data_IF_648481961066
#
_entry.id   IF_648481961066
#
_cell.length_a   1.000
_cell.length_b   1.000
_cell.length_c   1.000
_cell.angle_alpha   90.00
_cell.angle_beta   90.00
_cell.angle_gamma   90.00
#
_symmetry.space_group_name_H-M   'P 1'
#
loop_
_entity.id
_entity.type
_entity.pdbx_description
1 polymer ?
#
# COMPACT_ATOMS: atom_id res chain seq x y z
N UNK A 1 -0.44 -11.08 23.41
CA UNK A 1 -0.81 -11.41 22.68
C UNK A 1 -0.58 -10.93 21.19
N UNK A 2 -0.64 -10.57 20.85
CA UNK A 2 -1.01 -11.13 19.96
C UNK A 2 -0.84 -11.73 18.92
N UNK A 3 -1.43 -11.46 18.74
CA UNK A 3 -2.03 -12.53 17.84
C UNK A 3 -1.50 -12.71 16.32
N UNK A 4 -0.69 -13.79 16.60
CA UNK A 4 0.22 -14.23 15.19
C UNK A 4 -0.38 -14.52 13.66
N UNK A 5 -1.77 -15.05 14.46
CA UNK A 5 -2.94 -15.54 13.14
C UNK A 5 -2.91 -14.38 12.14
N UNK A 6 -2.68 -12.94 12.31
CA UNK A 6 -3.14 -12.72 11.30
C UNK A 6 -2.41 -11.55 11.09
N UNK A 7 -1.47 -12.31 10.13
CA UNK A 7 -0.88 -11.82 9.48
C UNK A 7 -1.49 -10.18 7.78
N UNK A 8 -0.85 -9.27 7.90
CA UNK A 8 -1.65 -8.49 7.42
C UNK A 8 -0.64 -8.76 5.85
N UNK A 9 -1.22 -8.41 4.79
CA UNK A 9 -0.40 -8.33 3.74
C UNK A 9 0.85 -7.71 3.71
N UNK A 10 0.94 -7.00 3.98
CA UNK A 10 2.48 -6.35 4.11
C UNK A 10 2.62 -6.37 5.32
N UNK A 11 2.99 -7.39 6.09
CA UNK A 11 3.74 -7.59 7.19
C UNK A 11 4.87 -8.67 6.31
N UNK A 12 4.62 -9.43 5.00
CA UNK A 12 5.93 -9.94 4.66
C UNK A 12 6.32 -9.23 4.15
N UNK A 13 5.93 -8.00 3.14
CA UNK A 13 7.07 -7.26 2.26
C UNK A 13 7.48 -6.86 2.25
N UNK A 14 8.98 -7.07 1.58
CA UNK A 14 10.83 -6.46 1.89
C UNK A 14 10.53 -5.23 2.41
N UNK A 15 11.66 -4.52 3.46
CA UNK A 15 11.74 -3.38 4.05
C UNK A 15 11.76 -2.27 3.05
N UNK A 16 12.39 -2.52 1.59
CA UNK A 16 12.64 -1.17 0.74
C UNK A 16 11.30 -1.17 0.12
N UNK A 17 10.16 -2.59 -0.29
CA UNK A 17 8.95 -2.05 -0.58
C UNK A 17 7.93 -1.12 0.78
N UNK A 18 8.21 -1.63 1.60
CA UNK A 18 6.96 -0.95 2.88
C UNK A 18 7.17 0.43 2.76
N UNK A 19 9.26 1.03 2.96
CA UNK A 19 9.45 2.31 2.72
C UNK A 19 8.32 3.33 1.68
N UNK A 20 8.90 2.30 1.10
CA UNK A 20 8.16 3.29 -0.51
C UNK A 20 6.90 3.50 -0.54
N UNK A 21 6.17 2.35 0.11
CA UNK A 21 4.84 2.29 0.02
C UNK A 21 4.19 3.37 1.05
N UNK A 22 5.07 3.43 2.63
CA UNK A 22 4.59 4.83 3.66
C UNK A 22 5.17 5.81 3.18
N UNK A 23 6.09 6.19 2.00
CA UNK A 23 6.54 7.42 1.26
C UNK A 23 5.11 8.03 0.63
N UNK A 24 4.49 6.95 0.00
CA UNK A 24 3.50 7.59 -1.39
C UNK A 24 2.47 7.89 -0.35
N UNK A 25 1.64 6.83 1.00
CA UNK A 25 0.86 7.20 2.26
C UNK A 25 1.20 8.56 2.77
N UNK A 26 2.35 8.83 2.98
CA UNK A 26 2.11 10.32 3.71
C UNK A 26 2.03 10.99 2.80
N UNK A 27 2.33 11.01 1.44
CA UNK A 27 2.41 12.34 0.47
C UNK A 27 0.56 12.40 0.07
N UNK A 28 0.23 11.21 -0.03
CA UNK A 28 -1.09 11.11 -0.15
C UNK A 28 -2.08 11.79 1.02
N UNK A 29 -1.50 11.57 2.02
CA UNK A 29 -2.52 11.91 3.25
C UNK A 29 -2.13 13.11 3.65
N UNK A 30 -1.01 14.01 3.30
CA UNK A 30 -0.21 15.07 3.35
C UNK A 30 -0.96 15.89 2.68
N UNK A 31 -1.76 15.66 1.23
CA UNK A 31 -2.35 16.84 -0.10
C UNK A 31 -1.29 16.95 -1.03
N UNK A 32 -0.44 16.20 -0.79
CA UNK A 32 1.13 16.60 -1.74
C UNK A 32 0.45 16.07 -3.35
N UNK A 33 -0.26 14.41 -3.25
CA UNK A 33 -0.47 13.82 -4.39
C UNK A 33 -1.69 14.56 -5.01
N UNK A 34 -1.94 14.99 -6.08
CA UNK A 34 -3.23 15.17 -7.10
C UNK A 34 -4.19 14.59 -7.34
N UNK A 35 -4.25 13.32 -6.70
CA UNK A 35 -4.77 11.96 -6.95
C UNK A 35 -5.84 11.38 -6.20
N UNK A 36 -6.55 11.00 -6.24
CA UNK A 36 -7.05 10.18 -5.11
C UNK A 36 -6.64 9.00 -4.93
N UNK A 37 -7.16 8.69 -3.57
CA UNK A 37 -6.88 7.21 -2.97
C UNK A 37 -6.46 6.03 -4.15
N UNK A 38 -7.82 6.13 -4.41
CA UNK A 38 -8.15 4.78 -5.53
C UNK A 38 -7.14 4.80 -6.71
N UNK A 39 -7.13 5.97 -7.18
CA UNK A 39 -6.43 5.79 -8.45
C UNK A 39 -5.04 5.79 -7.89
N UNK A 40 -4.63 6.09 -6.75
CA UNK A 40 -2.81 5.39 -6.29
C UNK A 40 -3.04 4.58 -5.86
N UNK A 41 -3.88 3.98 -5.76
CA UNK A 41 -4.07 2.34 -5.22
C UNK A 41 -3.40 1.47 -6.46
N UNK A 42 -4.50 2.01 -7.52
CA UNK A 42 -4.37 1.50 -8.80
C UNK A 42 -2.92 1.72 -9.35
N UNK A 43 -3.01 2.27 -9.30
CA UNK A 43 -1.68 2.73 -10.15
C UNK A 43 -0.37 1.79 -9.40
N UNK A 44 -0.16 1.78 -7.99
CA UNK A 44 0.81 1.22 -7.30
C UNK A 44 0.33 -0.21 -7.59
N UNK A 45 -0.41 -0.98 -7.69
CA UNK A 45 -0.92 -2.23 -8.03
C UNK A 45 -0.29 -2.58 -8.95
N UNK A 46 -0.48 -1.79 -10.55
CA UNK A 46 -0.13 -1.82 -11.71
C UNK A 46 1.68 -2.22 -11.65
N UNK A 47 1.78 -1.53 -11.11
CA UNK A 47 3.22 -1.16 -11.03
C UNK A 47 4.05 -2.15 -10.63
N UNK A 48 3.36 -2.41 -9.20
CA UNK A 48 4.00 -3.93 -8.48
C UNK A 48 3.87 -5.01 -9.36
N UNK A 49 2.67 -5.13 -9.93
CA UNK A 49 2.73 -6.14 -11.07
C UNK A 49 3.23 -6.82 -11.92
N UNK A 50 3.96 -4.93 -12.91
CA UNK A 50 4.61 -5.45 -13.73
C UNK A 50 5.99 -5.66 -13.10
N UNK A 51 6.34 -5.61 -12.11
CA UNK A 51 7.81 -5.73 -11.31
C UNK A 51 7.71 -7.47 -11.02
N UNK A 52 6.75 -7.98 -11.06
CA UNK A 52 6.12 -9.57 -10.82
C UNK A 52 5.75 -9.74 -8.94
N UNK A 53 5.49 -9.02 -8.31
CA UNK A 53 4.65 -8.52 -7.25
C UNK A 53 3.46 -8.63 -7.18
N UNK A 54 3.05 -9.19 -6.26
CA UNK A 54 1.40 -9.37 -6.03
C UNK A 54 1.42 -8.73 -3.95
N UNK A 55 0.67 -7.66 -4.48
CA UNK A 55 0.35 -7.07 -2.89
C UNK A 55 -1.07 -7.39 -2.32
N UNK A 56 -2.19 -6.97 -2.63
CA UNK A 56 -3.22 -7.35 -2.21
C UNK A 56 -4.21 -6.54 -3.61
N UNK A 57 -6.07 -6.76 -2.58
CA UNK A 57 -6.47 -6.14 -3.78
C UNK A 57 -7.04 -4.54 -3.67
N UNK A 58 -7.22 -4.06 -4.74
CA UNK A 58 -7.58 -2.53 -4.81
C UNK A 58 -7.97 -1.96 -3.78
N UNK A 59 -8.90 -2.77 -3.14
CA UNK A 59 -9.82 -2.39 -1.88
C UNK A 59 -9.12 -2.69 -0.53
N UNK A 60 -8.44 -3.39 -0.57
CA UNK A 60 -7.41 -3.55 0.84
C UNK A 60 -6.30 -2.25 0.62
N UNK A 61 -5.88 -2.35 -0.76
CA UNK A 61 -5.21 -1.42 -1.12
C UNK A 61 -5.39 0.47 -1.00
N UNK A 62 -6.57 0.45 -1.05
CA UNK A 62 -7.39 1.68 -1.20
C UNK A 62 -7.64 2.16 0.51
N UNK A 63 -8.21 0.69 1.33
CA UNK A 63 -8.44 1.11 2.63
C UNK A 63 -7.02 1.53 3.39
N UNK A 64 -5.98 0.80 2.90
CA UNK A 64 -4.44 1.06 3.84
C UNK A 64 -4.29 2.27 3.35
N UNK A 65 -4.61 2.58 2.45
CA UNK A 65 -4.48 4.68 2.07
C UNK A 65 -4.35 5.24 2.57
N UNK A 66 -5.83 4.78 3.08
CA UNK A 66 -6.22 6.27 3.41
C UNK A 66 -6.56 5.93 5.33
N UNK A 67 -6.02 4.85 5.66
CA UNK A 67 -5.50 4.77 7.30
C UNK A 67 -4.91 4.80 7.92
N UNK A 68 -4.52 5.03 8.90
CA UNK A 68 -3.08 5.06 9.72
C UNK A 68 -2.73 3.53 10.39
#
# INVERSE_FOLDING_TARGET
MKDSRYKRWHDELPREVMEELLSIRVSLLAGDLNVSARTLARAILDDFEKRGTRLCSLHTLNQWLLHD
#
